data_IF_738233703894
#
_entry.id   IF_738233703894
#
_cell.length_a   1.000
_cell.length_b   1.000
_cell.length_c   1.000
_cell.angle_alpha   90.00
_cell.angle_beta   90.00
_cell.angle_gamma   90.00
#
_symmetry.space_group_name_H-M   'P 1'
#
loop_
_entity.id
_entity.type
_entity.pdbx_description
1 polymer ?
#
# COMPACT_ATOMS: atom_id res chain seq x y z
N UNK A 1 8.38 -15.09 4.16
CA UNK A 1 8.04 -14.24 4.43
C UNK A 1 7.08 -14.78 6.01
N UNK A 2 6.17 -13.61 6.93
CA UNK A 2 5.43 -14.35 8.02
C UNK A 2 3.97 -14.83 7.22
N UNK A 3 3.59 -15.85 7.46
CA UNK A 3 2.07 -15.95 7.39
C UNK A 3 0.92 -15.05 8.03
N UNK A 4 -0.07 -14.48 7.91
CA UNK A 4 -0.58 -13.76 8.46
C UNK A 4 -1.63 -14.71 9.07
N UNK A 5 -2.19 -14.36 10.51
CA UNK A 5 -2.72 -14.85 11.45
C UNK A 5 -4.07 -15.15 11.27
N UNK A 6 -4.63 -16.16 11.22
CA UNK A 6 -6.19 -16.71 10.44
C UNK A 6 -7.37 -15.68 11.39
N UNK A 7 -6.87 -15.43 12.75
CA UNK A 7 -8.08 -15.40 13.20
C UNK A 7 -7.97 -13.15 13.33
N UNK A 8 -6.87 -12.75 12.18
CA UNK A 8 -7.35 -11.22 11.80
C UNK A 8 -8.41 -11.00 10.65
N UNK A 9 -8.96 -12.65 9.86
CA UNK A 9 -9.56 -12.21 8.74
C UNK A 9 -10.88 -11.57 9.12
N UNK A 10 -11.69 -11.85 9.98
CA UNK A 10 -12.77 -10.78 10.58
C UNK A 10 -12.61 -9.54 10.17
N UNK A 11 -11.23 -8.99 11.05
CA UNK A 11 -11.26 -7.44 11.10
C UNK A 11 -10.36 -6.67 9.94
N UNK A 12 -9.58 -7.96 9.03
CA UNK A 12 -9.40 -7.61 6.88
C UNK A 12 -10.56 -6.98 6.81
N UNK A 13 -12.22 -7.95 6.62
CA UNK A 13 -13.10 -7.72 5.80
C UNK A 13 -13.46 -6.95 6.05
N UNK A 14 -13.38 -6.21 7.94
CA UNK A 14 -14.26 -4.68 8.19
C UNK A 14 -13.60 -3.43 7.55
N UNK A 15 -11.88 -3.77 7.11
CA UNK A 15 -11.41 -2.92 6.65
C UNK A 15 -11.67 -2.81 5.53
N UNK A 16 -11.59 -3.92 4.57
CA UNK A 16 -11.44 -3.94 3.25
C UNK A 16 -13.02 -2.88 2.48
N UNK A 17 -14.02 -3.38 3.42
CA UNK A 17 -15.74 -2.94 3.33
C UNK A 17 -15.59 -1.22 3.73
N UNK A 18 -15.00 -0.98 4.49
CA UNK A 18 -14.49 0.37 4.60
C UNK A 18 -13.62 1.14 3.82
N UNK A 19 -12.95 0.28 2.98
CA UNK A 19 -11.77 0.77 2.26
C UNK A 19 -12.42 1.02 1.06
N UNK A 20 -13.38 -0.27 0.18
CA UNK A 20 -14.67 -0.32 -0.88
C UNK A 20 -15.84 1.44 -0.73
N UNK A 21 -16.27 0.88 0.36
CA UNK A 21 -17.01 2.48 0.64
C UNK A 21 -16.64 3.86 0.67
N UNK A 22 -15.18 3.62 0.94
CA UNK A 22 -14.72 5.26 1.17
C UNK A 22 -13.78 5.54 -0.75
N UNK A 23 -13.33 5.00 -1.25
CA UNK A 23 -13.34 4.32 -2.84
C UNK A 23 -14.15 5.17 -3.57
N UNK A 24 -15.52 4.31 -3.39
CA UNK A 24 -16.33 4.82 -3.41
C UNK A 24 -17.02 6.31 -3.28
N UNK A 25 -16.92 6.86 -1.88
CA UNK A 25 -17.20 8.38 -2.38
C UNK A 25 -16.11 9.49 -2.96
N UNK A 26 -15.03 8.32 -2.72
CA UNK A 26 -13.80 9.44 -3.33
C UNK A 26 -13.90 9.98 -4.57
N UNK A 27 -13.94 8.89 -5.26
CA UNK A 27 -14.53 8.63 -6.61
C UNK A 27 -15.92 9.88 -7.22
N UNK A 28 -16.71 9.87 -6.38
CA UNK A 28 -17.64 10.71 -6.73
C UNK A 28 -17.19 12.09 -6.43
N UNK A 29 -16.80 12.54 -5.59
CA UNK A 29 -15.85 13.64 -4.98
C UNK A 29 -15.11 13.85 -5.95
N UNK A 30 -14.27 13.17 -6.66
CA UNK A 30 -13.11 12.95 -7.64
C UNK A 30 -11.76 13.75 -7.09
N UNK A 31 -11.34 13.13 -5.80
CA UNK A 31 -9.88 13.43 -5.17
C UNK A 31 -9.36 12.38 -5.79
N UNK A 32 -8.18 12.16 -7.26
CA UNK A 32 -7.82 11.44 -7.05
C UNK A 32 -6.61 11.23 -6.55
N UNK A 33 -6.02 11.70 -5.96
CA UNK A 33 -4.71 12.03 -4.75
C UNK A 33 -5.22 10.78 -4.04
N UNK A 34 -6.15 10.47 -3.14
CA UNK A 34 -6.45 9.95 -2.38
C UNK A 34 -7.28 8.45 -2.73
N UNK A 35 -8.21 8.53 -3.65
CA UNK A 35 -8.27 7.59 -4.22
C UNK A 35 -7.39 6.31 -4.46
N UNK A 36 -6.03 6.44 -5.25
CA UNK A 36 -4.48 5.68 -5.49
C UNK A 36 -4.68 5.04 -4.08
N UNK A 37 -3.88 6.13 -3.00
CA UNK A 37 -3.52 5.33 -1.81
C UNK A 37 -4.61 4.50 -1.00
N UNK A 38 -6.46 4.67 -1.22
CA UNK A 38 -7.09 3.84 -1.03
C UNK A 38 -7.03 2.59 -1.57
N UNK A 39 -7.01 2.74 -3.23
CA UNK A 39 -7.24 1.28 -3.99
C UNK A 39 -5.53 0.47 -3.61
N UNK A 40 -4.40 1.07 -3.45
CA UNK A 40 -3.50 0.08 -2.94
C UNK A 40 -3.97 -0.36 -1.26
N UNK A 41 -4.06 0.46 -0.72
CA UNK A 41 -4.63 -0.52 0.40
C UNK A 41 -5.38 -1.78 1.02
N UNK A 42 -6.69 -1.40 -0.57
CA UNK A 42 -7.54 -2.30 -0.70
C UNK A 42 -7.10 -3.39 -0.84
N UNK A 43 -5.96 -3.03 -2.33
CA UNK A 43 -5.75 -4.74 -2.83
C UNK A 43 -4.50 -5.46 -1.66
N UNK A 44 -3.97 -4.67 -0.92
CA UNK A 44 -3.26 -5.11 0.40
C UNK A 44 -4.00 -6.00 1.15
N UNK A 45 -5.57 -5.54 1.60
CA UNK A 45 -6.14 -5.76 2.26
C UNK A 45 -7.00 -7.50 2.11
N UNK A 46 -7.54 -7.42 0.43
CA UNK A 46 -7.57 -8.59 -0.53
C UNK A 46 -6.25 -9.47 -0.72
N UNK A 47 -5.56 -9.18 -0.82
CA UNK A 47 -3.99 -10.38 -0.60
C UNK A 47 -4.00 -10.80 0.59
N UNK A 48 -4.00 -10.61 2.01
CA UNK A 48 -3.49 -10.55 3.04
C UNK A 48 -5.36 -11.76 3.62
N UNK A 49 -6.39 -11.59 3.33
CA UNK A 49 -7.42 -12.28 3.07
C UNK A 49 -6.84 -13.47 2.30
N UNK A 50 -6.85 -13.58 1.04
CA UNK A 50 -6.66 -14.42 0.47
C UNK A 50 -5.50 -15.31 0.98
N UNK A 51 -4.17 -14.74 1.33
CA UNK A 51 -3.40 -15.48 1.83
C UNK A 51 -4.07 -16.33 3.52
N UNK A 52 -5.05 -15.97 4.22
CA UNK A 52 -5.42 -16.96 4.89
C UNK A 52 -5.91 -17.32 4.63
N UNK A 53 -7.02 -17.75 3.76
CA UNK A 53 -7.59 -18.40 2.99
C UNK A 53 -7.08 -19.13 2.04
N UNK A 54 -6.19 -19.54 2.09
CA UNK A 54 -4.77 -20.07 0.99
C UNK A 54 -4.16 -20.87 1.95
N UNK A 55 -3.91 -20.45 3.24
CA UNK A 55 -3.04 -21.41 4.44
C UNK A 55 -4.36 -22.20 5.39
N UNK A 56 -6.02 -21.98 5.18
CA UNK A 56 -6.69 -22.64 5.83
C UNK A 56 -6.30 -23.89 5.15
N UNK A 57 -6.66 -25.59 5.78
CA UNK A 57 -6.22 -26.44 5.34
C UNK A 57 -7.38 -27.08 3.89
N UNK A 58 -7.26 -26.70 3.18
CA UNK A 58 -8.42 -27.72 2.17
C UNK A 58 -7.68 -28.02 0.83
N UNK A 59 -7.28 -28.41 0.56
CA UNK A 59 -7.43 -29.17 -0.91
C UNK A 59 -7.05 -28.30 -2.02
N UNK A 60 -5.90 -28.23 -2.97
CA UNK A 60 -4.80 -28.22 -4.22
C UNK A 60 -5.45 -26.13 -5.07
N UNK A 61 -4.36 -25.69 -5.14
CA UNK A 61 -4.23 -25.12 -6.62
C UNK A 61 -3.30 -24.41 -5.91
N UNK A 62 -1.90 -23.94 -6.70
CA UNK A 62 -0.74 -22.80 -6.39
C UNK A 62 -1.40 -21.53 -6.67
N UNK A 63 -1.58 -20.44 -5.90
CA UNK A 63 -1.89 -19.04 -6.07
C UNK A 63 -0.43 -19.02 -6.57
N UNK A 64 0.62 -18.76 -7.60
CA UNK A 64 1.37 -17.59 -8.48
C UNK A 64 0.56 -16.21 -8.19
N UNK A 65 2.11 -15.53 -7.99
CA UNK A 65 1.90 -14.12 -7.62
C UNK A 65 1.63 -13.28 -6.82
N UNK A 66 2.15 -13.18 -5.94
CA UNK A 66 2.32 -11.70 -5.16
C UNK A 66 3.18 -11.37 -4.21
N UNK A 67 4.46 -10.26 -4.61
CA UNK A 67 5.40 -9.98 -3.26
C UNK A 67 5.63 -8.50 -4.33
N UNK A 68 5.42 -7.32 -3.63
CA UNK A 68 6.01 -6.50 -3.34
C UNK A 68 4.76 -5.30 -3.00
N UNK A 69 4.82 -4.72 -1.46
CA UNK A 69 3.73 -3.38 -0.96
C UNK A 69 4.64 -2.34 -1.41
N UNK A 70 4.20 -1.17 -2.06
CA UNK A 70 4.89 -0.37 -1.93
C UNK A 70 4.24 0.74 -0.92
N UNK A 71 4.71 1.18 0.26
CA UNK A 71 4.24 2.54 0.90
C UNK A 71 5.29 3.58 0.39
N UNK A 72 4.57 4.41 -0.05
CA UNK A 72 4.93 5.66 -0.43
C UNK A 72 5.95 6.54 0.93
N UNK A 73 6.70 6.24 1.35
CA UNK A 73 7.89 6.73 2.80
C UNK A 73 7.09 8.43 2.66
N UNK A 74 6.64 9.10 3.34
CA UNK A 74 6.56 10.16 4.27
C UNK A 74 7.74 11.15 3.38
N UNK A 75 6.96 12.74 2.74
CA UNK A 75 7.53 13.65 2.92
C UNK A 75 8.50 14.38 4.09
N UNK A 76 9.47 14.62 4.07
CA UNK A 76 10.66 15.25 5.06
C UNK A 76 10.96 16.53 3.77
N UNK A 77 10.27 17.65 4.14
CA UNK A 77 11.15 18.78 3.87
C UNK A 77 12.20 19.33 5.24
N UNK A 78 13.58 20.03 4.84
CA UNK A 78 14.01 20.60 5.74
C UNK A 78 15.50 20.50 6.03
N UNK A 79 16.13 21.36 5.74
CA UNK A 79 17.55 21.75 5.99
C UNK A 79 18.40 22.43 5.22
N UNK A 80 18.92 23.33 5.07
CA UNK A 80 20.02 24.53 4.35
C UNK A 80 21.73 24.02 5.01
N UNK A 81 22.47 23.97 3.61
CA UNK A 81 23.81 23.97 4.32
C UNK A 81 24.80 24.13 2.46
N UNK A 82 25.04 25.34 1.81
CA UNK A 82 26.34 26.01 2.10
C UNK A 82 27.29 25.02 1.36
N UNK A 83 28.13 25.68 0.64
CA UNK A 83 28.77 25.22 -0.32
C UNK A 83 29.29 26.22 -1.63
N UNK A 84 29.76 26.86 -1.27
CA UNK A 84 30.86 27.86 -1.44
C UNK A 84 31.31 27.21 -3.34
N UNK A 85 31.48 29.41 -3.54
CA UNK A 85 31.72 29.92 -5.00
C UNK A 85 33.18 29.55 -5.13
N UNK A 86 33.37 28.87 -6.32
CA UNK A 86 35.13 29.20 -6.52
C UNK A 86 34.59 29.56 -8.29
N UNK A 87 34.82 30.99 -8.57
CA UNK A 87 35.58 31.32 -9.92
C UNK A 87 36.28 30.81 -10.67
N UNK A 88 36.73 30.99 -11.59
CA UNK A 88 37.87 30.70 -12.48
C UNK A 88 37.43 30.01 -13.77
N UNK A 89 36.62 30.86 -14.96
CA UNK A 89 37.09 31.50 -15.43
C UNK A 89 38.37 30.74 -16.57
N UNK A 90 38.42 30.44 -17.87
CA UNK A 90 39.30 30.89 -18.78
C UNK A 90 40.63 30.61 -18.60
N UNK A 91 41.78 29.73 -19.15
CA UNK A 91 41.67 29.71 -20.41
C UNK A 91 42.28 28.31 -21.08
#
# INVERSE_FOLDING_TARGET
>A
MPRPDPAQRPRLTEIRENLVARTAETEREGWLGEIEGLRVSLAGAEAKIGQIDSAAPAGAGPPGAADAPVHPARVNGTGRGQGERHLGSRQ
#
